data_IF_571123716597
#
_entry.id   IF_571123716597
#
_cell.length_a   1.000
_cell.length_b   1.000
_cell.length_c   1.000
_cell.angle_alpha   90.00
_cell.angle_beta   90.00
_cell.angle_gamma   90.00
#
_symmetry.space_group_name_H-M   'P 1'
#
loop_
_entity.id
_entity.type
_entity.pdbx_description
1 polymer ?
#
# COMPACT_ATOMS: atom_id res chain seq x y z
N UNK A 1 16.31 -18.41 -10.75
CA UNK A 1 15.13 -17.48 -10.23
C UNK A 1 14.73 -17.08 -11.64
N UNK A 2 12.99 -17.49 -11.80
CA UNK A 2 12.19 -17.77 -13.34
C UNK A 2 12.08 -16.18 -12.94
N UNK A 3 12.65 -15.54 -14.32
CA UNK A 3 12.24 -14.29 -14.58
C UNK A 3 10.40 -14.16 -14.70
N UNK A 4 10.22 -14.80 -14.73
CA UNK A 4 8.40 -14.64 -14.79
C UNK A 4 7.56 -14.54 -13.73
N UNK A 5 8.41 -14.99 -12.54
CA UNK A 5 8.07 -14.26 -11.15
C UNK A 5 8.33 -12.93 -11.01
N UNK A 6 8.64 -12.02 -11.64
CA UNK A 6 8.26 -10.29 -11.12
C UNK A 6 6.82 -10.37 -11.35
N UNK A 7 6.41 -10.43 -9.77
CA UNK A 7 5.02 -9.89 -9.48
C UNK A 7 4.91 -8.45 -10.50
N UNK A 8 4.02 -8.42 -11.68
CA UNK A 8 3.87 -7.30 -11.81
C UNK A 8 2.32 -6.59 -11.03
N UNK A 9 3.41 -5.47 -10.07
CA UNK A 9 2.66 -4.71 -9.17
C UNK A 9 1.88 -3.21 -9.70
N UNK A 10 0.58 -3.25 -9.38
CA UNK A 10 -0.31 -2.70 -10.66
C UNK A 10 -0.66 -1.54 -9.50
N UNK A 11 -0.49 -0.17 -9.83
CA UNK A 11 -1.07 1.35 -9.91
C UNK A 11 -2.46 1.36 -9.84
N UNK A 12 -2.91 2.39 -9.17
CA UNK A 12 -4.24 3.26 -9.48
C UNK A 12 -3.32 4.40 -10.44
N UNK A 13 -3.48 4.37 -11.39
CA UNK A 13 -3.02 5.88 -12.12
C UNK A 13 -1.29 6.09 -11.53
N UNK A 14 -0.70 4.96 -11.38
CA UNK A 14 0.65 6.07 -10.74
C UNK A 14 0.98 5.63 -9.12
N UNK A 15 -0.41 5.46 -8.40
CA UNK A 15 -0.44 5.90 -6.68
C UNK A 15 -0.55 4.34 -6.61
N UNK A 16 0.63 4.42 -5.26
CA UNK A 16 0.54 3.23 -4.66
C UNK A 16 -0.18 3.11 -3.39
N UNK A 17 -0.63 2.19 -2.74
CA UNK A 17 -1.54 2.15 -1.38
C UNK A 17 -0.26 1.14 -0.51
N UNK A 18 -0.14 0.93 0.52
CA UNK A 18 -0.23 0.63 1.62
C UNK A 18 -0.44 1.24 3.41
N UNK A 19 -0.43 -0.50 3.96
CA UNK A 19 -0.55 -0.24 5.32
C UNK A 19 1.07 -0.45 6.25
N UNK A 20 0.59 0.82 7.26
CA UNK A 20 2.08 1.28 7.67
C UNK A 20 1.88 0.13 9.22
N UNK A 21 2.77 -0.93 9.36
CA UNK A 21 2.95 -1.71 10.38
C UNK A 21 4.09 -0.89 11.55
N UNK A 22 4.87 -0.57 11.50
CA UNK A 22 5.89 0.49 12.22
C UNK A 22 6.59 1.14 11.78
N UNK A 23 6.83 2.10 12.74
CA UNK A 23 7.42 3.72 12.52
C UNK A 23 8.77 3.20 13.38
N UNK A 24 9.69 3.37 12.41
CA UNK A 24 11.29 3.21 12.82
C UNK A 24 11.93 4.82 12.68
N UNK A 25 12.78 5.07 13.93
CA UNK A 25 13.76 6.10 14.22
C UNK A 25 14.85 5.61 13.98
N UNK A 26 15.98 5.59 13.16
CA UNK A 26 17.16 5.69 13.14
C UNK A 26 18.27 6.55 13.42
N UNK A 27 19.09 6.62 14.30
CA UNK A 27 20.12 7.70 14.71
C UNK A 27 21.35 7.16 14.72
N UNK A 28 21.95 7.63 13.54
CA UNK A 28 23.70 7.55 13.79
C UNK A 28 24.56 7.68 14.78
N UNK A 29 25.88 7.56 15.11
CA UNK A 29 26.81 7.81 15.79
C UNK A 29 27.11 9.10 14.99
N UNK A 30 26.96 9.65 14.17
CA UNK A 30 27.19 10.96 13.66
C UNK A 30 26.01 12.06 13.98
N UNK A 31 24.90 11.68 14.55
CA UNK A 31 23.88 12.43 14.69
C UNK A 31 22.64 12.91 13.65
N UNK A 32 22.60 12.24 12.49
CA UNK A 32 21.51 12.01 11.60
C UNK A 32 20.43 11.07 11.95
N UNK A 33 19.63 11.27 11.92
CA UNK A 33 18.21 11.12 12.18
C UNK A 33 17.67 10.72 10.92
N UNK A 34 17.13 9.36 10.89
CA UNK A 34 16.22 9.15 9.73
C UNK A 34 15.06 8.42 10.42
N UNK A 35 14.05 8.99 9.57
CA UNK A 35 12.75 8.57 10.43
C UNK A 35 12.16 7.52 8.90
N UNK A 36 12.30 6.56 9.76
CA UNK A 36 11.34 5.15 8.83
C UNK A 36 10.03 4.32 8.72
N UNK A 37 9.47 3.51 7.87
CA UNK A 37 8.37 2.39 8.23
C UNK A 37 8.15 1.65 7.24
N UNK A 38 8.01 0.53 8.10
CA UNK A 38 7.54 -1.10 7.42
C UNK A 38 6.16 -0.62 6.90
N UNK A 39 6.19 -0.89 5.51
CA UNK A 39 5.35 -0.68 5.22
C UNK A 39 4.55 -2.42 4.19
N UNK A 40 3.37 -2.60 4.37
CA UNK A 40 2.50 -3.68 3.81
C UNK A 40 1.88 -2.91 2.38
N UNK A 41 2.12 -3.45 1.15
CA UNK A 41 1.58 -2.68 0.49
C UNK A 41 0.02 -4.01 -0.29
N UNK A 42 -0.42 -3.05 -0.49
CA UNK A 42 -1.90 -3.44 -1.54
C UNK A 42 -1.96 -2.97 -2.84
N UNK A 43 -2.08 -3.76 -3.80
CA UNK A 43 -2.23 -4.15 -5.25
C UNK A 43 -3.07 -3.96 -5.57
N UNK A 44 -3.12 -3.16 -6.93
CA UNK A 44 -4.51 -2.70 -7.56
C UNK A 44 -5.16 -4.02 -8.64
N UNK A 45 -5.84 -4.28 -8.56
CA UNK A 45 -6.88 -5.20 -8.67
C UNK A 45 -6.78 -5.06 -10.78
N UNK A 46 -6.38 -5.83 -11.39
CA UNK A 46 -5.94 -5.73 -12.36
C UNK A 46 -7.23 -5.94 -13.96
N UNK A 47 -7.82 -6.91 -13.52
CA UNK A 47 -8.36 -7.29 -14.28
C UNK A 47 -9.90 -7.83 -14.67
N UNK A 48 -10.55 -7.31 -13.72
CA UNK A 48 -12.21 -6.89 -14.04
C UNK A 48 -12.62 -6.43 -12.61
N UNK A 49 -13.60 -5.46 -12.30
CA UNK A 49 -13.88 -4.64 -11.38
C UNK A 49 -12.83 -4.19 -10.64
N UNK A 50 -12.00 -3.21 -11.24
CA UNK A 50 -11.11 -2.21 -10.40
C UNK A 50 -11.63 -1.05 -9.57
N UNK A 51 -12.65 -0.56 -10.01
CA UNK A 51 -13.48 0.46 -9.32
C UNK A 51 -15.04 -0.65 -8.83
N UNK A 52 -15.27 -0.09 -7.87
CA UNK A 52 -16.35 -0.51 -6.87
C UNK A 52 -17.22 0.54 -6.51
N UNK A 53 -18.19 0.81 -6.41
CA UNK A 53 -18.78 2.31 -6.34
C UNK A 53 -17.71 3.41 -6.40
N UNK A 54 -17.06 3.48 -7.73
CA UNK A 54 -16.14 4.40 -7.71
C UNK A 54 -14.96 4.41 -6.89
N UNK A 55 -14.89 3.55 -6.22
CA UNK A 55 -13.59 3.10 -4.97
C UNK A 55 -12.75 2.32 -6.05
N UNK A 56 -11.34 2.65 -6.20
CA UNK A 56 -10.10 1.77 -6.18
C UNK A 56 -10.84 0.61 -5.66
N UNK A 57 -10.04 -0.57 -5.89
CA UNK A 57 -10.27 -2.19 -5.51
C UNK A 57 -9.02 -2.73 -4.94
N UNK A 58 -8.74 -3.09 -4.04
CA UNK A 58 -7.25 -3.47 -3.95
C UNK A 58 -7.07 -4.98 -3.10
N UNK A 59 -6.00 -5.52 -3.35
CA UNK A 59 -5.33 -7.02 -2.64
C UNK A 59 -4.46 -6.65 -1.77
N UNK A 60 -4.76 -7.08 -0.71
CA UNK A 60 -3.21 -7.10 0.39
C UNK A 60 -2.52 -7.84 -0.17
N UNK A 61 -1.31 -7.84 -0.23
CA UNK A 61 0.23 -8.73 -0.40
C UNK A 61 0.79 -8.97 0.62
N UNK A 62 1.92 -9.92 0.20
CA UNK A 62 2.43 -10.53 1.28
C UNK A 62 3.78 -9.75 1.08
N UNK A 63 4.38 -7.97 0.69
CA UNK A 63 5.02 -7.30 0.12
C UNK A 63 5.29 -6.77 0.89
N UNK A 64 6.56 -6.41 1.82
CA UNK A 64 6.96 -5.48 2.93
C UNK A 64 8.25 -4.90 2.31
N UNK A 65 7.92 -3.40 2.61
CA UNK A 65 9.10 -2.97 2.18
C UNK A 65 9.26 -1.83 3.56
N UNK A 66 10.59 -1.27 3.82
CA UNK A 66 11.13 -0.09 4.34
C UNK A 66 11.19 1.28 4.17
N UNK A 67 10.60 2.18 4.17
CA UNK A 67 10.37 3.40 3.40
C UNK A 67 10.97 4.49 4.16
N UNK A 68 11.17 5.91 3.51
CA UNK A 68 11.67 7.09 4.58
C UNK A 68 9.67 7.40 4.33
N UNK A 69 9.30 7.67 5.82
CA UNK A 69 8.37 8.31 6.33
C UNK A 69 7.76 9.88 4.93
N UNK A 70 8.69 10.64 4.40
CA UNK A 70 8.41 11.42 3.48
C UNK A 70 8.13 11.27 2.31
N UNK A 71 8.30 9.87 2.19
CA UNK A 71 7.52 9.44 1.08
C UNK A 71 5.95 9.19 0.85
N UNK A 72 5.59 8.98 1.79
CA UNK A 72 4.08 9.48 1.99
C UNK A 72 3.50 10.33 1.95
N UNK A 73 2.66 10.58 0.71
CA UNK A 73 1.87 11.62 0.46
C UNK A 73 0.23 12.11 1.17
N UNK A 74 -0.54 11.31 1.46
CA UNK A 74 -1.84 11.42 2.34
C UNK A 74 -2.12 10.15 3.52
N UNK A 75 -2.55 10.22 4.15
CA UNK A 75 -3.29 9.28 5.04
C UNK A 75 -4.94 8.95 3.97
N UNK A 76 -5.03 7.69 3.80
CA UNK A 76 -6.60 7.34 3.44
C UNK A 76 -6.98 6.45 4.13
N UNK A 77 -8.63 6.22 4.17
CA UNK A 77 -9.26 5.11 4.97
C UNK A 77 -9.47 3.82 3.37
N UNK A 78 -9.29 2.93 4.14
CA UNK A 78 -9.23 1.17 3.11
C UNK A 78 -10.16 0.63 4.06
N UNK A 79 -10.85 -0.15 3.36
CA UNK A 79 -12.17 -0.18 3.88
C UNK A 79 -12.26 -2.14 3.44
N UNK A 80 -12.12 -3.24 3.98
CA UNK A 80 -12.65 -3.99 3.95
C UNK A 80 -14.08 -4.54 2.83
N UNK A 81 -13.95 -5.47 2.37
CA UNK A 81 -14.97 -6.00 1.93
C UNK A 81 -15.69 -7.40 2.46
N UNK A 82 -16.50 -7.30 3.63
CA UNK A 82 -16.89 -8.03 4.63
C UNK A 82 -17.41 -9.63 3.72
N UNK A 83 -18.06 -9.41 2.72
CA UNK A 83 -18.31 -10.57 1.91
C UNK A 83 -17.31 -11.60 0.89
N UNK A 84 -16.18 -10.72 0.82
CA UNK A 84 -14.97 -11.74 0.02
C UNK A 84 -13.89 -11.15 0.77
N UNK A 85 -12.83 -12.42 0.72
CA UNK A 85 -11.70 -12.60 1.30
C UNK A 85 -10.17 -11.80 0.75
N UNK A 86 -9.73 -11.25 1.12
CA UNK A 86 -8.41 -10.18 0.98
C UNK A 86 -9.23 -8.86 -0.44
N UNK A 87 -9.88 -8.50 -0.01
CA UNK A 87 -10.83 -7.68 -0.94
C UNK A 87 -10.89 -6.06 -0.76
N UNK A 88 -10.25 -5.17 -0.60
CA UNK A 88 -10.55 -3.90 0.10
C UNK A 88 -10.60 -2.68 -1.08
N UNK A 89 -11.44 -1.80 -0.53
CA UNK A 89 -11.94 -0.36 -1.11
C UNK A 89 -11.27 0.73 -0.63
N UNK A 90 -10.35 1.57 -1.24
CA UNK A 90 -10.00 3.08 -1.03
C UNK A 90 -11.44 3.89 -1.04
N UNK A 91 -11.62 4.34 0.40
CA UNK A 91 -12.81 5.02 0.33
C UNK A 91 -12.76 6.36 0.05
N UNK A 92 -13.56 6.86 -0.74
CA UNK A 92 -13.37 8.11 -1.55
C UNK A 92 -14.74 8.94 -1.00
N UNK A 93 -15.79 8.78 0.32
CA UNK A 93 -16.37 9.39 0.60
C UNK A 93 -16.82 9.81 1.72
N UNK A 94 -15.67 9.48 3.06
CA UNK A 94 -14.96 9.82 4.15
C UNK A 94 -14.49 10.53 4.10
N UNK A 95 -15.24 12.16 3.30
CA UNK A 95 -14.12 13.30 3.52
C UNK A 95 -14.67 14.26 2.84
#
# INVERSE_FOLDING_TARGET
MNPEELLEYLTDEGICYGQIYLLIKVETAEGNIDNLTLIQWYDFKSTKNQYHYGCPRLKLMELYNIVNIEAIKNNIHIIPRFDKTNDFLVNKYIF
#
